data_IF_529220787877
#
_entry.id   IF_529220787877
#
_cell.length_a   1.000
_cell.length_b   1.000
_cell.length_c   1.000
_cell.angle_alpha   90.00
_cell.angle_beta   90.00
_cell.angle_gamma   90.00
#
_symmetry.space_group_name_H-M   'P 1'
#
loop_
_entity.id
_entity.type
_entity.pdbx_description
1 polymer ?
#
# COMPACT_ATOMS: atom_id res chain seq x y z
N UNK A 1 41.07 52.57 21.03
CA UNK A 1 41.68 52.92 19.74
C UNK A 1 42.23 54.24 19.90
N UNK A 2 43.48 54.71 19.51
CA UNK A 2 43.87 56.01 19.23
C UNK A 2 43.87 56.39 17.85
N UNK A 3 43.64 57.42 17.62
CA UNK A 3 43.68 58.55 16.80
C UNK A 3 44.12 59.54 16.28
N UNK A 4 45.15 59.70 15.57
CA UNK A 4 45.45 61.32 15.53
C UNK A 4 44.87 62.04 15.18
N UNK A 5 44.31 63.29 15.83
CA UNK A 5 43.37 64.47 14.97
C UNK A 5 43.83 65.19 14.26
N UNK A 6 43.46 65.27 13.02
CA UNK A 6 44.11 65.94 12.10
C UNK A 6 42.75 67.30 11.36
N UNK A 7 43.14 68.27 11.23
CA UNK A 7 42.36 69.13 10.78
C UNK A 7 42.26 69.28 9.18
N UNK A 8 41.51 70.17 8.70
CA UNK A 8 41.52 70.70 7.24
C UNK A 8 41.56 71.81 7.25
N UNK A 9 42.51 72.36 6.51
CA UNK A 9 42.31 74.02 6.49
C UNK A 9 43.34 74.45 5.16
N UNK A 10 42.77 75.29 4.67
CA UNK A 10 43.68 76.38 3.59
C UNK A 10 44.42 77.52 3.67
N UNK A 11 45.25 77.70 3.10
CA UNK A 11 46.31 78.91 3.24
C UNK A 11 45.94 80.24 2.58
N UNK A 12 45.64 80.69 3.63
CA UNK A 12 44.67 82.29 2.59
C UNK A 12 45.74 83.16 3.14
N UNK A 13 47.08 82.94 2.03
CA UNK A 13 47.77 83.90 1.23
C UNK A 13 47.42 85.10 0.25
N UNK A 14 47.86 86.32 0.13
CA UNK A 14 47.47 87.28 -0.74
C UNK A 14 48.22 86.90 -2.08
N UNK A 15 47.50 85.25 -2.81
CA UNK A 15 48.05 85.36 -4.43
C UNK A 15 47.28 84.37 -4.80
N UNK A 16 47.15 84.27 -5.63
CA UNK A 16 46.25 83.48 -7.08
C UNK A 16 45.52 81.90 -6.59
N UNK A 17 46.12 81.33 -5.84
CA UNK A 17 46.49 79.76 -5.29
C UNK A 17 45.46 79.43 -3.91
N UNK A 18 43.88 79.88 -4.12
CA UNK A 18 43.67 79.73 -2.69
C UNK A 18 42.26 78.80 -2.73
N UNK A 19 42.39 77.63 -3.36
CA UNK A 19 42.30 76.34 -3.38
C UNK A 19 42.58 75.45 -3.12
N UNK A 20 43.88 74.83 -2.48
CA UNK A 20 44.51 73.99 -2.03
C UNK A 20 43.79 73.56 -0.78
N UNK A 21 42.97 72.52 -0.52
CA UNK A 21 42.80 72.06 1.21
C UNK A 21 43.51 71.29 1.11
N UNK A 22 44.61 71.42 2.69
CA UNK A 22 45.04 70.34 3.15
C UNK A 22 44.88 69.97 4.60
N UNK A 23 45.19 68.68 4.60
CA UNK A 23 44.32 68.03 6.05
C UNK A 23 45.84 67.72 7.18
N UNK A 24 46.13 68.74 7.63
CA UNK A 24 46.86 68.32 8.18
C UNK A 24 46.97 68.13 9.93
N UNK A 25 47.83 67.63 10.67
CA UNK A 25 47.32 67.45 12.16
C UNK A 25 49.12 67.26 12.94
N UNK A 26 49.08 67.74 14.45
CA UNK A 26 49.69 67.34 15.06
C UNK A 26 50.38 65.94 15.55
N UNK A 27 50.96 65.34 15.14
CA UNK A 27 51.51 63.68 15.16
C UNK A 27 51.34 63.47 16.88
N UNK A 28 51.48 63.96 18.07
CA UNK A 28 51.50 64.00 18.85
C UNK A 28 50.08 64.36 19.97
N UNK A 29 48.98 64.89 18.83
CA UNK A 29 47.57 64.88 19.24
C UNK A 29 46.62 63.99 19.22
N UNK A 30 46.73 63.40 20.10
CA UNK A 30 45.56 61.71 20.01
C UNK A 30 44.52 62.05 20.91
N UNK A 31 43.72 61.43 20.13
CA UNK A 31 42.08 61.51 21.17
C UNK A 31 42.16 59.97 21.61
N UNK A 32 42.30 59.72 22.97
CA UNK A 32 41.80 58.38 23.10
C UNK A 32 40.18 58.51 22.95
N UNK A 33 39.73 57.40 22.06
CA UNK A 33 38.44 56.72 21.76
C UNK A 33 38.17 55.57 22.83
N UNK A 34 36.97 55.67 23.56
CA UNK A 34 36.82 54.49 24.63
C UNK A 34 35.38 54.29 23.66
N UNK A 35 35.37 53.13 23.04
CA UNK A 35 34.34 52.02 22.41
C UNK A 35 33.89 50.69 23.43
N UNK A 36 32.52 50.95 23.66
CA UNK A 36 31.81 49.62 24.20
C UNK A 36 31.38 49.25 23.17
N UNK A 37 31.93 47.87 22.73
CA UNK A 37 31.49 47.25 21.69
C UNK A 37 30.26 45.93 22.15
N UNK A 38 29.01 46.60 22.09
CA UNK A 38 28.37 44.85 22.55
C UNK A 38 28.08 43.83 21.18
N UNK A 39 28.56 42.81 22.15
CA UNK A 39 28.00 41.46 20.92
C UNK A 39 27.13 40.69 21.47
N UNK A 40 26.45 40.58 20.52
CA UNK A 40 25.40 39.73 20.60
C UNK A 40 25.58 38.59 20.24
N UNK A 41 24.80 37.01 20.37
CA UNK A 41 25.15 35.47 20.16
C UNK A 41 24.95 35.85 18.44
N UNK A 42 24.30 36.28 17.66
CA UNK A 42 24.27 36.47 16.11
C UNK A 42 25.09 37.21 15.44
N UNK A 43 25.60 38.33 16.35
CA UNK A 43 27.01 39.23 15.78
C UNK A 43 27.95 38.59 15.85
N UNK A 44 28.31 37.77 17.34
CA UNK A 44 29.84 36.82 17.56
C UNK A 44 29.31 35.93 16.42
N UNK A 45 28.59 34.77 16.11
CA UNK A 45 28.60 33.48 15.10
C UNK A 45 27.83 33.48 14.54
N UNK A 46 27.84 32.77 13.36
CA UNK A 46 27.08 32.03 12.64
C UNK A 46 27.04 31.20 12.16
N UNK A 47 25.46 30.31 11.96
CA UNK A 47 25.30 28.91 12.50
C UNK A 47 24.24 28.70 11.35
N UNK A 48 24.43 27.05 10.99
CA UNK A 48 23.76 26.46 10.03
C UNK A 48 23.18 24.56 10.74
N UNK A 49 21.83 24.76 10.99
CA UNK A 49 21.37 23.29 11.02
C UNK A 49 20.91 22.46 10.22
N UNK A 50 20.62 22.05 9.56
CA UNK A 50 20.17 20.83 7.99
C UNK A 50 19.94 19.71 8.36
N UNK A 51 18.81 18.82 7.80
CA UNK A 51 18.94 17.54 7.83
C UNK A 51 20.29 16.85 7.12
N UNK A 52 20.82 15.98 8.01
CA UNK A 52 22.05 15.00 6.53
C UNK A 52 21.06 14.60 4.88
N UNK A 53 21.92 14.17 4.54
CA UNK A 53 21.80 14.16 3.21
C UNK A 53 21.45 12.44 3.28
N UNK A 54 21.93 12.02 3.80
CA UNK A 54 21.77 10.24 3.98
C UNK A 54 20.17 10.40 4.77
N UNK A 55 20.04 11.27 5.77
CA UNK A 55 18.43 11.02 6.20
C UNK A 55 17.44 11.48 4.95
N UNK A 56 17.72 12.44 4.19
CA UNK A 56 17.19 13.58 3.30
C UNK A 56 16.61 12.02 2.21
N UNK A 57 17.77 11.25 2.05
CA UNK A 57 17.61 10.34 0.97
C UNK A 57 16.57 9.06 1.14
N UNK A 58 16.99 8.22 2.47
CA UNK A 58 15.58 7.67 3.10
C UNK A 58 13.89 8.22 3.27
N UNK A 59 13.96 9.18 4.09
CA UNK A 59 13.25 10.91 4.06
C UNK A 59 11.91 10.26 2.55
N UNK A 60 12.57 10.88 1.39
CA UNK A 60 12.28 10.94 0.23
C UNK A 60 12.11 8.90 -0.16
N UNK A 61 13.05 8.26 0.13
CA UNK A 61 12.21 6.96 -0.26
C UNK A 61 11.12 6.21 0.42
N UNK A 62 10.70 6.89 1.83
CA UNK A 62 9.53 6.78 2.75
C UNK A 62 8.46 7.51 1.92
N UNK A 63 8.63 8.60 1.40
CA UNK A 63 7.70 9.67 1.13
C UNK A 63 7.04 8.97 -0.47
N UNK A 64 7.99 8.36 -1.76
CA UNK A 64 7.93 7.50 -2.31
C UNK A 64 6.91 6.56 -2.47
N UNK A 65 6.39 6.38 -1.39
CA UNK A 65 5.18 4.87 -1.32
C UNK A 65 4.27 5.49 -0.54
N UNK A 66 4.09 7.23 0.24
CA UNK A 66 2.94 7.83 1.34
C UNK A 66 2.12 8.59 0.02
N UNK A 67 0.87 8.97 0.15
CA UNK A 67 0.40 9.82 -0.34
C UNK A 67 0.47 11.28 -0.16
N UNK A 68 0.41 11.97 -1.07
CA UNK A 68 1.58 13.15 -1.19
C UNK A 68 0.87 14.46 -0.35
N UNK A 69 1.19 14.44 0.88
CA UNK A 69 0.42 15.18 2.12
C UNK A 69 1.57 16.51 1.79
N UNK A 70 1.75 17.08 0.79
CA UNK A 70 2.85 18.65 0.61
C UNK A 70 3.98 18.39 1.06
N UNK A 71 4.27 16.74 1.83
CA UNK A 71 5.71 16.63 2.43
C UNK A 71 7.05 17.58 2.19
N UNK A 72 7.40 17.28 2.87
CA UNK A 72 9.33 17.86 2.19
C UNK A 72 10.35 17.41 3.10
N UNK A 73 11.43 17.63 2.22
CA UNK A 73 12.61 16.63 3.20
C UNK A 73 13.74 17.87 3.81
N UNK A 74 13.30 19.35 3.93
CA UNK A 74 14.50 20.32 3.95
C UNK A 74 14.39 20.42 5.53
N UNK A 75 12.84 20.38 6.42
CA UNK A 75 12.86 20.25 7.75
C UNK A 75 11.91 19.16 7.89
N UNK A 76 11.31 18.46 7.32
CA UNK A 76 10.83 17.14 8.25
C UNK A 76 12.19 15.89 7.84
N UNK A 77 11.60 14.59 8.38
CA UNK A 77 12.43 13.65 8.43
C UNK A 77 11.49 12.83 8.39
N UNK A 78 10.91 11.64 7.16
CA UNK A 78 10.39 10.87 7.56
C UNK A 78 10.77 9.17 7.47
N UNK A 79 9.93 8.55 8.52
CA UNK A 79 10.55 7.22 9.07
C UNK A 79 9.82 6.43 8.85
N UNK A 80 9.48 4.91 8.07
CA UNK A 80 9.00 3.90 8.25
C UNK A 80 9.36 3.17 9.35
N UNK A 81 8.19 2.96 10.22
CA UNK A 81 8.04 1.48 11.34
C UNK A 81 7.92 0.62 10.49
N UNK A 82 8.11 -0.69 11.13
CA UNK A 82 7.52 -2.14 10.70
C UNK A 82 6.33 -2.13 11.08
N UNK A 83 5.98 -1.55 12.47
CA UNK A 83 4.30 -1.94 12.58
C UNK A 83 3.04 -1.56 11.92
N UNK A 84 1.70 -1.76 12.60
CA UNK A 84 0.69 -1.26 11.71
C UNK A 84 0.01 -0.26 12.81
N UNK A 85 0.58 0.17 13.78
CA UNK A 85 -0.03 1.03 14.79
C UNK A 85 1.03 1.39 15.32
N UNK A 86 1.00 2.74 15.79
CA UNK A 86 1.75 3.59 16.97
C UNK A 86 1.28 2.96 18.27
N UNK A 87 2.95 2.68 19.00
CA UNK A 87 2.47 2.20 20.59
C UNK A 87 2.47 0.81 20.43
N UNK A 88 2.48 -0.14 18.90
CA UNK A 88 2.26 -1.64 19.19
C UNK A 88 3.34 -2.59 19.56
N UNK A 89 3.21 -3.77 19.32
CA UNK A 89 4.04 -4.99 19.74
C UNK A 89 4.54 -5.58 18.56
N UNK A 90 3.61 -5.63 17.43
CA UNK A 90 3.53 -6.28 15.89
C UNK A 90 4.92 -5.90 15.51
N UNK A 91 6.19 -5.53 15.96
CA UNK A 91 7.59 -5.48 15.66
C UNK A 91 8.63 -4.17 16.05
N UNK A 92 8.89 -3.37 15.19
CA UNK A 92 9.56 -2.01 15.97
C UNK A 92 8.54 -0.93 15.59
N UNK A 93 8.52 -0.69 16.63
CA UNK A 93 7.20 0.46 16.45
C UNK A 93 7.80 2.09 17.55
N UNK A 94 9.04 2.14 17.13
CA UNK A 94 9.80 3.42 17.60
C UNK A 94 10.96 3.77 16.90
N UNK A 95 11.31 4.55 16.35
CA UNK A 95 12.57 5.67 15.87
C UNK A 95 13.30 5.68 16.63
N UNK A 96 14.98 5.38 16.86
CA UNK A 96 15.83 5.37 17.76
C UNK A 96 17.17 6.04 17.32
N UNK A 97 17.48 7.28 17.20
CA UNK A 97 18.52 7.46 16.52
C UNK A 97 19.06 8.51 17.38
N UNK A 98 20.76 9.01 17.04
CA UNK A 98 20.96 10.26 17.33
C UNK A 98 20.70 11.07 16.60
N UNK A 99 20.53 12.88 17.37
CA UNK A 99 20.11 13.88 16.52
C UNK A 99 21.72 14.42 15.98
N UNK A 100 22.70 14.02 16.16
CA UNK A 100 23.91 13.93 14.64
C UNK A 100 23.94 13.05 13.67
N UNK A 101 23.03 12.00 13.79
CA UNK A 101 22.72 11.15 12.65
C UNK A 101 21.62 11.92 11.55
N UNK A 102 21.16 12.65 12.26
CA UNK A 102 19.56 13.22 11.60
C UNK A 102 20.16 14.55 11.27
N UNK A 103 21.13 15.00 11.76
CA UNK A 103 21.51 17.08 11.66
C UNK A 103 23.20 16.58 11.63
N UNK A 104 23.30 17.95 10.76
CA UNK A 104 24.53 18.22 10.66
C UNK A 104 24.38 19.98 10.69
N UNK A 105 25.35 20.25 11.76
CA UNK A 105 25.57 21.53 11.89
C UNK A 105 26.82 22.37 11.45
N UNK A 106 26.89 23.53 11.46
CA UNK A 106 28.21 24.19 10.99
C UNK A 106 28.03 25.39 11.59
N UNK A 107 29.68 25.99 12.56
CA UNK A 107 29.70 27.06 12.70
C UNK A 107 30.93 27.82 12.65
N UNK A 108 30.82 28.98 12.38
CA UNK A 108 31.46 29.94 12.01
C UNK A 108 31.77 31.37 13.00
N UNK A 109 33.28 32.51 13.30
CA UNK A 109 33.03 33.40 13.81
C UNK A 109 32.72 34.40 12.80
N UNK A 110 32.55 35.40 13.12
CA UNK A 110 31.81 36.69 12.34
C UNK A 110 33.07 37.82 12.30
N UNK A 111 34.18 37.33 13.07
CA UNK A 111 35.38 38.59 13.46
C UNK A 111 36.37 37.85 13.16
N UNK A 112 37.42 38.45 12.46
CA UNK A 112 38.85 37.86 12.31
C UNK A 112 39.38 37.33 13.09
N UNK A 113 39.47 36.09 13.19
CA UNK A 113 40.63 35.44 14.27
C UNK A 113 42.02 35.75 14.31
N UNK A 114 42.71 36.88 13.81
CA UNK A 114 44.21 37.32 14.23
C UNK A 114 44.69 36.86 15.33
N UNK A 115 44.74 36.12 16.17
CA UNK A 115 45.22 36.05 17.59
C UNK A 115 44.79 34.76 18.16
N UNK A 116 45.46 33.50 17.35
CA UNK A 116 45.46 32.20 18.20
C UNK A 116 44.00 31.36 17.59
N UNK A 117 44.41 29.56 17.76
CA UNK A 117 44.02 28.75 17.17
C UNK A 117 42.14 28.61 17.75
N UNK A 118 41.48 29.76 18.14
CA UNK A 118 40.01 29.67 18.34
C UNK A 118 39.36 29.29 17.22
N UNK A 119 38.76 27.81 17.16
CA UNK A 119 37.69 27.34 16.98
C UNK A 119 36.28 27.50 17.33
N UNK A 120 35.43 27.80 15.97
CA UNK A 120 33.94 28.44 16.59
C UNK A 120 33.16 27.31 17.93
N UNK A 121 33.55 26.33 17.35
CA UNK A 121 33.09 25.16 18.55
C UNK A 121 33.64 25.46 20.12
N UNK A 122 34.37 26.49 20.22
CA UNK A 122 34.66 26.73 21.76
C UNK A 122 34.21 27.64 21.92
N UNK A 123 32.99 28.39 21.33
CA UNK A 123 31.81 29.24 21.67
C UNK A 123 30.46 29.19 21.39
N UNK A 124 30.34 28.13 20.65
CA UNK A 124 29.02 28.18 20.16
C UNK A 124 28.98 26.92 20.86
N UNK A 125 27.61 26.67 21.51
CA UNK A 125 26.74 25.32 22.73
C UNK A 125 25.63 25.37 22.16
N UNK A 126 25.13 23.84 21.69
CA UNK A 126 24.21 23.51 21.22
C UNK A 126 23.11 23.00 22.55
N UNK A 127 22.30 23.09 22.15
CA UNK A 127 20.90 22.22 23.04
C UNK A 127 19.80 21.55 22.49
N UNK A 128 18.79 20.93 22.52
CA UNK A 128 17.73 21.06 21.71
C UNK A 128 16.44 20.36 22.58
N UNK A 129 15.12 20.32 22.46
CA UNK A 129 14.23 20.01 22.87
C UNK A 129 13.20 18.93 22.02
N UNK A 130 13.06 17.40 21.96
CA UNK A 130 12.39 16.96 21.34
C UNK A 130 10.75 16.81 21.84
N UNK A 131 9.63 17.58 21.53
CA UNK A 131 8.52 17.74 21.84
C UNK A 131 7.64 16.43 21.95
N UNK A 132 7.47 15.56 22.50
CA UNK A 132 6.86 14.27 22.35
C UNK A 132 5.97 14.10 24.10
N UNK A 133 6.89 14.55 24.85
CA UNK A 133 6.43 13.95 26.22
C UNK A 133 7.48 14.62 27.35
N UNK A 134 7.66 16.11 28.05
CA UNK A 134 8.07 16.31 29.06
C UNK A 134 8.79 17.04 28.02
N UNK A 135 8.79 18.41 28.49
CA UNK A 135 9.53 19.60 28.00
C UNK A 135 10.95 19.84 28.82
N UNK A 136 12.23 19.03 28.69
CA UNK A 136 13.21 19.94 29.24
C UNK A 136 14.21 20.08 27.66
N UNK A 137 15.28 21.22 27.94
CA UNK A 137 16.05 21.21 27.15
C UNK A 137 17.11 20.54 27.90
N UNK A 138 17.78 19.05 26.55
CA UNK A 138 18.76 18.61 26.80
C UNK A 138 20.09 18.98 26.05
N UNK A 139 21.09 19.37 26.61
CA UNK A 139 22.95 19.72 25.75
C UNK A 139 22.74 18.88 24.43
N UNK A 140 24.00 19.01 23.63
CA UNK A 140 24.17 18.52 22.69
C UNK A 140 25.32 19.10 21.84
N UNK A 141 25.85 18.18 21.45
CA UNK A 141 27.23 18.14 20.76
C UNK A 141 28.34 19.04 21.54
N UNK A 142 28.54 18.88 22.91
CA UNK A 142 29.00 20.25 23.82
C UNK A 142 30.53 19.87 23.86
N UNK A 143 31.35 18.70 23.01
CA UNK A 143 32.34 18.53 23.04
C UNK A 143 32.99 17.58 21.71
N UNK A 144 33.94 17.48 21.37
CA UNK A 144 34.49 16.95 20.26
C UNK A 144 35.37 16.02 20.25
N UNK A 145 35.28 14.35 20.52
CA UNK A 145 36.71 13.85 20.86
C UNK A 145 36.84 12.63 19.51
N UNK A 146 37.94 12.42 19.21
CA UNK A 146 38.00 11.15 18.06
C UNK A 146 38.62 10.06 18.94
N UNK A 147 37.77 8.94 18.43
CA UNK A 147 37.87 7.90 19.38
C UNK A 147 39.25 6.80 18.32
N UNK A 148 39.59 5.82 19.19
CA UNK A 148 40.70 5.11 18.28
C UNK A 148 40.63 4.40 17.10
N UNK A 149 39.72 4.72 16.66
CA UNK A 149 39.27 3.86 15.40
C UNK A 149 38.92 5.20 14.07
N UNK A 150 39.52 6.65 14.55
CA UNK A 150 39.29 7.70 13.91
C UNK A 150 38.27 8.50 13.58
N UNK A 151 36.97 7.84 14.33
CA UNK A 151 35.65 8.37 14.48
C UNK A 151 35.37 9.64 15.14
N UNK A 152 34.90 10.73 14.76
CA UNK A 152 34.19 11.97 15.36
C UNK A 152 33.17 11.22 16.67
N UNK A 153 33.55 11.76 17.55
CA UNK A 153 32.47 11.61 18.52
C UNK A 153 32.28 12.68 19.31
N UNK A 154 30.84 13.22 19.77
CA UNK A 154 30.57 14.41 20.25
C UNK A 154 30.24 13.91 21.60
N UNK A 155 30.40 14.41 23.09
CA UNK A 155 29.78 14.86 24.56
C UNK A 155 28.13 15.01 24.28
N UNK A 156 27.50 14.36 25.18
CA UNK A 156 26.40 14.63 25.09
C UNK A 156 25.60 14.57 23.84
N UNK A 157 25.50 13.17 22.93
CA UNK A 157 24.71 13.30 21.79
C UNK A 157 24.16 11.64 21.99
N UNK A 158 22.91 11.71 22.85
CA UNK A 158 22.47 10.30 23.54
C UNK A 158 21.38 9.85 22.01
N UNK A 159 20.86 8.33 22.34
CA UNK A 159 20.19 8.14 21.46
C UNK A 159 18.72 8.63 21.80
N UNK A 160 18.22 9.13 20.99
CA UNK A 160 16.24 9.88 20.92
C UNK A 160 15.60 9.27 20.29
N UNK A 161 14.25 8.67 21.37
CA UNK A 161 13.28 7.64 21.25
C UNK A 161 11.95 8.73 20.48
N UNK A 162 11.52 8.19 19.38
CA UNK A 162 10.72 8.67 18.88
C UNK A 162 9.56 7.75 18.52
N UNK A 163 8.35 8.27 19.01
CA UNK A 163 7.33 7.00 19.22
C UNK A 163 5.56 7.64 18.76
N UNK A 164 6.10 8.95 18.79
CA UNK A 164 4.61 9.79 18.37
C UNK A 164 4.56 10.03 17.15
N UNK A 165 3.05 10.02 16.15
CA UNK A 165 3.60 10.74 14.90
C UNK A 165 4.20 10.78 14.17
N UNK A 166 3.85 12.39 14.75
CA UNK A 166 4.79 13.52 14.75
C UNK A 166 5.50 13.81 16.38
N UNK A 167 7.01 14.04 16.00
CA UNK A 167 7.72 14.95 17.00
C UNK A 167 8.78 16.15 16.42
N UNK A 168 8.08 17.24 17.43
CA UNK A 168 8.66 18.56 16.82
C UNK A 168 10.23 18.56 18.00
N UNK A 169 10.81 18.56 16.93
CA UNK A 169 12.65 18.82 17.32
C UNK A 169 12.84 20.26 17.32
N UNK A 170 13.21 20.78 18.49
CA UNK A 170 13.71 22.72 18.30
C UNK A 170 14.90 22.65 18.68
N UNK A 171 16.21 22.91 18.24
CA UNK A 171 17.12 23.32 18.09
C UNK A 171 17.56 24.84 18.20
N UNK A 172 18.80 25.02 19.23
CA UNK A 172 19.32 25.91 19.78
C UNK A 172 20.60 25.90 19.78
N UNK A 173 21.64 27.20 19.14
CA UNK A 173 23.07 27.99 19.52
C UNK A 173 22.89 28.47 20.20
N UNK A 174 23.80 29.04 21.24
CA UNK A 174 24.02 29.66 22.08
C UNK A 174 25.70 30.02 22.03
N UNK A 175 25.93 31.37 22.36
CA UNK A 175 27.32 31.46 23.10
C UNK A 175 27.03 32.32 24.87
N UNK A 176 27.86 32.85 24.79
CA UNK A 176 28.33 33.24 26.35
C UNK A 176 27.80 35.03 25.81
N UNK A 177 27.50 35.41 24.67
CA UNK A 177 26.89 36.57 24.28
C UNK A 177 25.18 36.39 24.23
N UNK A 178 25.06 35.18 24.30
CA UNK A 178 23.32 35.26 24.40
C UNK A 178 23.01 34.36 22.65
N UNK A 179 21.29 33.83 22.62
CA UNK A 179 21.06 33.29 21.42
C UNK A 179 21.91 33.33 19.93
N UNK A 180 22.37 33.06 19.79
CA UNK A 180 22.59 32.91 17.90
C UNK A 180 21.60 32.31 16.96
N UNK A 181 20.95 31.07 16.81
CA UNK A 181 19.64 31.21 15.96
C UNK A 181 18.81 29.78 16.82
N UNK A 182 17.70 29.84 16.20
CA UNK A 182 16.54 28.50 16.56
C UNK A 182 16.62 27.80 15.15
N UNK A 183 16.31 26.47 15.53
CA UNK A 183 16.13 25.78 14.14
C UNK A 183 14.87 24.84 14.22
N UNK A 184 13.79 24.30 13.86
CA UNK A 184 12.99 23.47 13.77
C UNK A 184 12.84 22.52 12.83
N UNK A 185 12.57 21.50 13.40
CA UNK A 185 12.50 19.87 12.54
C UNK A 185 11.45 19.38 13.64
N UNK A 186 10.79 18.36 12.09
CA UNK A 186 10.14 17.33 12.58
C UNK A 186 10.09 15.83 12.21
N UNK A 187 10.06 15.02 12.98
CA UNK A 187 10.52 13.53 12.76
C UNK A 187 8.45 13.12 12.44
N UNK A 188 8.41 12.40 11.77
CA UNK A 188 7.16 11.99 10.85
C UNK A 188 7.68 10.79 11.21
N UNK A 189 6.64 9.55 11.98
CA UNK A 189 6.60 8.39 11.55
C UNK A 189 5.46 7.96 10.60
N UNK A 190 5.42 6.81 10.06
CA UNK A 190 5.07 6.26 9.25
C UNK A 190 4.32 4.62 9.49
N UNK A 191 3.67 4.21 9.97
CA UNK A 191 3.21 2.99 9.85
C UNK A 191 2.87 1.87 9.13
N UNK A 192 2.75 1.20 9.09
CA UNK A 192 2.49 -0.17 7.50
C UNK A 192 0.99 -0.07 7.78
N UNK A 193 -0.01 -0.55 6.87
CA UNK A 193 -1.10 -0.97 6.79
C UNK A 193 -1.38 -2.30 7.10
N UNK A 194 -2.15 -2.65 8.21
CA UNK A 194 -2.25 -4.23 8.50
C UNK A 194 -2.94 -5.13 7.31
N UNK A 195 -2.10 -6.08 7.17
CA UNK A 195 -2.58 -7.46 6.27
C UNK A 195 -3.50 -7.99 6.73
N UNK A 196 -4.27 -8.50 6.05
CA UNK A 196 -5.15 -9.65 6.51
C UNK A 196 -6.23 -10.05 5.72
N UNK A 197 -4.85 -10.72 4.83
CA UNK A 197 -5.74 -10.88 3.33
C UNK A 197 -6.09 -12.37 3.33
N UNK A 198 -5.48 -13.34 4.20
CA UNK A 198 -5.84 -14.91 4.75
C UNK A 198 -7.22 -14.65 5.41
N UNK A 199 -7.99 -14.05 6.36
CA UNK A 199 -8.68 -14.11 6.68
C UNK A 199 -10.04 -13.80 5.42
N UNK A 200 -9.71 -13.22 4.24
CA UNK A 200 -10.72 -12.91 3.09
C UNK A 200 -10.05 -13.73 1.97
N UNK A 201 -9.11 -15.08 2.19
CA UNK A 201 -8.13 -15.59 1.09
C UNK A 201 -9.47 -16.38 0.66
N UNK A 202 -10.85 -16.76 1.81
CA UNK A 202 -12.17 -17.92 1.48
C UNK A 202 -12.81 -17.34 0.73
N UNK A 203 -13.27 -15.97 0.83
CA UNK A 203 -14.08 -15.84 -0.06
C UNK A 203 -13.59 -14.70 -1.60
N UNK A 204 -12.78 -15.07 -1.78
CA UNK A 204 -11.48 -15.41 -2.94
C UNK A 204 -11.85 -16.35 -4.22
N UNK A 205 -12.56 -17.61 -3.32
CA UNK A 205 -12.60 -18.50 -4.12
C UNK A 205 -14.18 -18.84 -4.57
N UNK A 206 -14.48 -18.86 -5.98
CA UNK A 206 -15.97 -19.45 -6.43
C UNK A 206 -16.42 -20.05 -7.52
N UNK A 207 -17.17 -20.38 -7.99
CA UNK A 207 -17.82 -21.30 -9.14
C UNK A 207 -18.97 -19.91 -9.74
N UNK A 208 -17.93 -19.36 -11.17
CA UNK A 208 -18.69 -18.57 -11.54
C UNK A 208 -20.15 -18.89 -12.13
N UNK A 209 -20.00 -19.86 -13.46
CA UNK A 209 -21.56 -20.61 -13.61
C UNK A 209 -22.78 -20.64 -12.93
N UNK A 210 -22.67 -20.55 -11.15
CA UNK A 210 -23.65 -20.86 -10.42
C UNK A 210 -23.57 -19.30 -9.72
N UNK A 211 -23.93 -18.25 -10.15
CA UNK A 211 -23.78 -16.87 -9.83
C UNK A 211 -22.85 -17.10 -8.37
N UNK A 212 -21.45 -17.16 -8.37
CA UNK A 212 -20.43 -17.08 -8.12
C UNK A 212 -20.34 -17.16 -6.35
N UNK A 213 -21.50 -18.83 -6.62
CA UNK A 213 -21.43 -19.46 -5.84
C UNK A 213 -19.59 -19.55 -4.46
N UNK A 214 -19.59 -19.39 -3.31
CA UNK A 214 -18.72 -19.06 -2.83
C UNK A 214 -18.34 -20.57 -2.42
N UNK A 215 -17.24 -21.09 -2.23
CA UNK A 215 -16.89 -22.63 -2.18
C UNK A 215 -16.73 -22.73 -0.70
N UNK A 216 -17.17 -23.73 -0.23
CA UNK A 216 -17.09 -24.48 1.08
C UNK A 216 -15.93 -25.47 1.25
N UNK A 217 -16.16 -25.84 2.39
CA UNK A 217 -15.39 -27.93 2.33
C UNK A 217 -15.19 -28.26 1.36
N UNK A 218 -16.61 -28.33 0.05
CA UNK A 218 -16.63 -28.63 -0.81
C UNK A 218 -17.30 -28.17 -1.78
N UNK A 219 -16.76 -28.66 -3.25
CA UNK A 219 -17.81 -27.98 -4.19
C UNK A 219 -18.17 -29.43 -5.51
N UNK A 220 -18.88 -29.08 -6.14
CA UNK A 220 -18.81 -30.30 -6.95
C UNK A 220 -18.29 -29.95 -8.42
N UNK A 221 -18.30 -31.11 -9.13
CA UNK A 221 -18.12 -30.54 -10.76
C UNK A 221 -18.87 -30.15 -11.66
N UNK A 222 -18.67 -29.69 -12.27
CA UNK A 222 -19.34 -28.55 -13.74
C UNK A 222 -20.35 -29.70 -14.31
N UNK A 223 -21.70 -29.60 -14.01
CA UNK A 223 -22.43 -30.59 -14.42
C UNK A 223 -22.73 -31.55 -16.16
N UNK A 224 -21.92 -32.73 -16.10
CA UNK A 224 -22.01 -33.47 -16.76
C UNK A 224 -20.16 -33.26 -17.05
N UNK A 225 -19.38 -32.76 -16.54
CA UNK A 225 -17.84 -32.88 -17.24
C UNK A 225 -17.25 -33.36 -15.78
N UNK A 226 -15.96 -33.86 -16.44
CA UNK A 226 -14.93 -34.75 -15.76
C UNK A 226 -13.97 -33.86 -14.90
N UNK A 227 -14.49 -31.85 -14.63
CA UNK A 227 -13.99 -30.75 -14.49
C UNK A 227 -14.54 -30.09 -13.71
N UNK A 228 -13.82 -29.30 -12.46
CA UNK A 228 -15.00 -28.30 -11.76
C UNK A 228 -13.97 -26.76 -12.11
N UNK A 229 -15.14 -25.70 -12.62
CA UNK A 229 -14.91 -24.65 -11.80
C UNK A 229 -14.59 -24.07 -11.03
N UNK A 230 -13.34 -23.08 -10.91
CA UNK A 230 -12.61 -22.65 -9.84
C UNK A 230 -12.28 -21.43 -10.40
N UNK A 231 -12.82 -20.39 -10.03
CA UNK A 231 -12.33 -18.45 -10.01
C UNK A 231 -11.41 -18.16 -8.60
N UNK A 232 -10.75 -17.44 -8.84
CA UNK A 232 -9.75 -16.65 -7.93
C UNK A 232 -10.03 -15.38 -8.31
N UNK A 233 -10.63 -14.68 -7.37
CA UNK A 233 -10.70 -13.37 -7.64
C UNK A 233 -10.25 -12.55 -6.06
N UNK A 234 -8.99 -11.66 -6.50
CA UNK A 234 -8.32 -11.14 -5.56
C UNK A 234 -8.35 -9.34 -5.84
N UNK A 235 -8.86 -8.50 -4.89
CA UNK A 235 -8.60 -7.38 -4.73
C UNK A 235 -7.93 -7.22 -3.95
N UNK A 236 -6.98 -5.88 -4.62
CA UNK A 236 -5.98 -5.44 -3.56
C UNK A 236 -5.79 -4.64 -2.06
N UNK A 237 -7.33 -4.52 -2.20
CA UNK A 237 -7.88 -4.21 -0.54
C UNK A 237 -8.29 -4.97 -0.04
N UNK A 238 -8.80 -6.70 -0.23
CA UNK A 238 -9.05 -7.27 0.37
C UNK A 238 -8.18 -7.88 1.70
N UNK A 239 -8.51 -7.72 2.93
CA UNK A 239 -7.86 -8.21 3.81
C UNK A 239 -7.01 -6.64 4.56
N UNK A 240 -7.34 -5.75 3.57
CA UNK A 240 -6.49 -4.14 4.92
C UNK A 240 -7.88 -4.17 6.14
N UNK A 241 -7.43 -3.52 6.93
CA UNK A 241 -8.27 -3.28 7.86
C UNK A 241 -8.61 -1.68 7.72
N UNK A 242 -9.90 -1.29 7.95
CA UNK A 242 -9.69 0.71 7.34
C UNK A 242 -8.41 1.34 8.60
N UNK A 243 -7.81 1.98 8.15
CA UNK A 243 -7.25 3.06 8.61
C UNK A 243 -7.55 3.92 7.51
N UNK A 244 -8.58 5.36 7.36
CA UNK A 244 -8.80 5.78 5.98
C UNK A 244 -7.67 6.61 6.20
N UNK A 245 -6.65 6.42 5.60
CA UNK A 245 -5.62 7.14 5.19
C UNK A 245 -5.27 6.99 3.26
N UNK A 246 -5.98 6.17 2.79
CA UNK A 246 -5.67 5.90 1.03
C UNK A 246 -7.13 5.76 0.25
N UNK A 247 -7.28 6.56 -0.86
CA UNK A 247 -7.90 6.44 -1.92
C UNK A 247 -7.68 5.12 -2.98
N UNK A 248 -7.93 4.65 -3.60
CA UNK A 248 -7.31 3.82 -4.54
C UNK A 248 -7.93 4.29 -5.84
N UNK A 249 -6.98 5.78 -6.18
CA UNK A 249 -7.64 6.39 -7.71
C UNK A 249 -7.10 6.06 -8.74
N UNK A 250 -6.54 4.98 -8.75
CA UNK A 250 -6.55 4.06 -10.69
C UNK A 250 -6.59 2.94 -10.57
N UNK A 251 -7.11 1.92 -11.41
CA UNK A 251 -6.93 0.67 -11.45
C UNK A 251 -5.93 -0.65 -10.49
N UNK A 252 -6.37 -0.73 -9.34
CA UNK A 252 -6.00 -1.86 -9.29
C UNK A 252 -6.10 -3.46 -10.37
N UNK A 253 -4.66 -3.99 -10.61
CA UNK A 253 -5.02 -5.16 -11.17
C UNK A 253 -5.22 -6.23 -10.43
N UNK A 254 -7.16 -5.86 -10.75
CA UNK A 254 -8.21 -7.29 -10.23
C UNK A 254 -7.43 -8.52 -10.78
N UNK A 255 -6.98 -9.59 -9.47
CA UNK A 255 -6.34 -10.91 -10.53
C UNK A 255 -7.82 -11.47 -10.21
N UNK A 256 -8.48 -11.88 -11.21
CA UNK A 256 -9.57 -12.73 -11.27
C UNK A 256 -9.12 -13.99 -12.83
N UNK A 257 -9.23 -14.72 -12.34
CA UNK A 257 -8.32 -15.79 -12.84
C UNK A 257 -9.02 -17.41 -12.54
N UNK A 258 -9.43 -17.79 -13.85
CA UNK A 258 -10.88 -19.17 -13.74
C UNK A 258 -9.74 -20.02 -14.17
N UNK A 259 -10.09 -21.37 -13.47
CA UNK A 259 -9.33 -22.83 -13.69
C UNK A 259 -10.68 -23.72 -13.56
N UNK A 260 -9.91 -24.10 -14.89
CA UNK A 260 -10.84 -25.93 -14.91
C UNK A 260 -9.74 -27.10 -13.82
N UNK A 261 -10.37 -27.53 -12.94
CA UNK A 261 -9.58 -28.27 -12.14
C UNK A 261 -10.37 -30.30 -12.76
N UNK A 262 -9.56 -30.24 -13.74
CA UNK A 262 -9.83 -31.73 -14.03
C UNK A 262 -9.37 -32.99 -12.73
N UNK A 263 -10.65 -33.57 -12.64
CA UNK A 263 -10.74 -34.69 -11.89
C UNK A 263 -10.14 -35.75 -12.20
N UNK A 264 -9.58 -36.96 -11.35
CA UNK A 264 -9.13 -38.11 -11.83
C UNK A 264 -9.99 -38.94 -13.21
N UNK A 265 -9.80 -38.71 -14.19
CA UNK A 265 -10.59 -39.34 -15.52
C UNK A 265 -11.03 -41.00 -15.89
N UNK A 266 -10.12 -41.59 -14.82
CA UNK A 266 -10.20 -42.83 -14.78
C UNK A 266 -11.72 -43.55 -14.29
N UNK A 267 -11.74 -44.55 -14.33
CA UNK A 267 -13.43 -45.41 -14.31
C UNK A 267 -13.09 -45.82 -12.73
N UNK A 268 -12.02 -45.64 -12.17
CA UNK A 268 -11.86 -45.73 -10.82
C UNK A 268 -11.40 -44.49 -10.08
N UNK A 269 -11.73 -43.15 -10.19
CA UNK A 269 -11.51 -42.06 -9.23
C UNK A 269 -12.39 -41.97 -8.84
N UNK A 270 -11.58 -41.83 -7.08
CA UNK A 270 -12.88 -41.68 -5.96
C UNK A 270 -13.67 -40.02 -6.17
N UNK A 271 -14.84 -40.58 -5.42
CA UNK A 271 -15.97 -39.47 -5.30
C UNK A 271 -15.93 -38.11 -5.42
N UNK A 272 -14.83 -38.12 -4.46
CA UNK A 272 -14.45 -37.03 -4.10
C UNK A 272 -12.36 -37.08 -4.32
N UNK A 273 -12.20 -35.49 -4.51
CA UNK A 273 -10.70 -35.69 -4.06
C UNK A 273 -10.23 -34.38 -3.80
N UNK A 274 -9.15 -34.38 -2.76
CA UNK A 274 -8.76 -33.09 -1.95
C UNK A 274 -8.23 -32.53 -2.44
N UNK A 275 -8.48 -31.12 -2.35
CA UNK A 275 -7.24 -30.05 -2.83
C UNK A 275 -6.60 -29.16 -1.66
N UNK A 276 -5.75 -29.08 -1.98
CA UNK A 276 -4.68 -28.33 -1.20
C UNK A 276 -4.26 -26.58 -2.55
N UNK A 277 -4.85 -25.87 -2.07
CA UNK A 277 -4.45 -24.42 -2.61
C UNK A 277 -3.88 -23.58 -1.39
N UNK A 278 -2.20 -23.42 -2.19
CA UNK A 278 -1.81 -21.91 -1.21
C UNK A 278 -0.84 -21.05 -2.11
N UNK A 279 -1.41 -20.45 -1.41
CA UNK A 279 -1.49 -18.72 -2.30
C UNK A 279 0.04 -17.74 -1.05
N UNK A 280 1.04 -17.35 -1.84
CA UNK A 280 1.97 -16.46 -0.94
C UNK A 280 2.01 -14.94 -2.00
N UNK A 281 1.39 -14.14 -0.81
CA UNK A 281 1.15 -12.51 -1.35
C UNK A 281 2.41 -12.16 -0.84
N UNK A 282 2.98 -11.46 -1.66
CA UNK A 282 4.20 -10.69 -1.19
C UNK A 282 4.01 -9.17 -1.18
N UNK A 283 3.69 -8.26 0.22
CA UNK A 283 3.75 -6.85 0.12
C UNK A 283 5.25 -6.31 0.47
N UNK A 284 5.00 -5.33 -0.59
CA UNK A 284 6.14 -4.14 -0.14
C UNK A 284 6.07 -3.28 0.93
N UNK A 285 6.75 -2.86 2.20
CA UNK A 285 6.27 -2.02 3.42
C UNK A 285 6.48 -0.71 2.78
N UNK A 286 6.59 0.20 3.70
CA UNK A 286 6.91 1.62 3.55
C UNK A 286 8.94 2.12 3.35
N UNK A 287 9.49 1.07 4.52
CA UNK A 287 10.81 0.77 4.21
C UNK A 287 11.58 -0.04 3.20
N UNK A 288 10.70 -0.51 1.59
CA UNK A 288 11.20 -1.15 0.86
C UNK A 288 11.28 -2.57 1.43
N UNK A 289 11.28 -3.05 2.87
CA UNK A 289 11.31 -4.60 2.77
C UNK A 289 10.08 -5.19 3.02
N UNK A 290 10.14 -6.39 2.28
CA UNK A 290 9.25 -7.14 1.79
C UNK A 290 8.51 -8.15 3.09
N UNK A 291 7.37 -8.27 3.19
CA UNK A 291 6.66 -9.28 3.75
C UNK A 291 6.00 -10.09 2.83
N UNK A 292 5.57 -11.27 3.24
CA UNK A 292 4.83 -12.23 3.06
C UNK A 292 3.78 -13.00 3.55
N UNK A 293 2.96 -13.52 3.19
CA UNK A 293 1.75 -14.17 3.44
C UNK A 293 1.44 -15.40 2.90
N UNK A 294 1.48 -16.01 3.20
CA UNK A 294 1.04 -17.53 3.03
C UNK A 294 -0.27 -18.01 3.39
N UNK A 295 -1.35 -17.72 2.24
CA UNK A 295 -2.56 -17.92 2.94
C UNK A 295 -2.84 -19.96 2.02
N UNK A 296 -3.44 -20.83 2.84
CA UNK A 296 -3.85 -21.79 2.48
C UNK A 296 -5.37 -21.95 3.04
N UNK A 297 -5.63 -22.72 1.82
CA UNK A 297 -6.95 -23.90 2.02
C UNK A 297 -6.77 -25.09 1.40
N UNK A 298 -8.34 -25.79 1.98
CA UNK A 298 -8.18 -26.90 1.65
C UNK A 298 -9.31 -27.31 1.17
N UNK A 299 -9.87 -27.77 0.43
CA UNK A 299 -11.53 -28.29 -0.24
C UNK A 299 -11.63 -29.48 -0.39
N UNK A 300 -12.49 -29.99 -0.85
CA UNK A 300 -12.66 -31.48 -2.03
C UNK A 300 -13.73 -30.71 -2.84
N UNK A 301 -13.60 -31.31 -3.99
CA UNK A 301 -14.15 -31.84 -5.22
C UNK A 301 -14.82 -33.19 -5.62
N UNK A 302 -15.82 -32.83 -6.03
CA UNK A 302 -16.56 -34.43 -5.79
C UNK A 302 -18.00 -34.35 -7.07
N UNK A 303 -17.86 -35.33 -7.69
CA UNK A 303 -19.30 -35.64 -8.78
C UNK A 303 -20.14 -35.66 -8.12
N UNK A 304 -20.77 -34.40 -7.70
CA UNK A 304 -22.10 -34.52 -6.86
C UNK A 304 -23.39 -34.97 -7.86
N UNK A 305 -23.45 -35.31 -9.30
CA UNK A 305 -24.39 -36.22 -9.74
C UNK A 305 -23.94 -37.28 -9.91
N UNK A 306 -22.45 -37.86 -9.58
CA UNK A 306 -22.28 -39.20 -9.53
C UNK A 306 -21.76 -39.48 -11.49
N UNK A 307 -21.56 -40.44 -11.54
CA UNK A 307 -21.52 -40.79 -13.50
C UNK A 307 -22.18 -41.38 -13.93
N UNK A 308 -23.27 -40.03 -13.80
CA UNK A 308 -24.36 -40.68 -15.02
C UNK A 308 -23.61 -40.49 -16.39
N UNK A 309 -23.05 -41.83 -16.67
CA UNK A 309 -22.80 -41.65 -18.21
C UNK A 309 -24.18 -42.07 -18.83
N UNK A 310 -25.12 -41.85 -18.80
CA UNK A 310 -26.08 -42.34 -19.15
C UNK A 310 -27.31 -41.11 -19.98
N UNK A 311 -26.12 -41.21 -21.10
CA UNK A 311 -26.77 -41.07 -22.44
C UNK A 311 -27.71 -41.74 -23.06
N UNK A 312 -29.09 -42.05 -23.11
CA UNK A 312 -29.76 -43.03 -24.17
C UNK A 312 -29.14 -42.93 -25.94
N UNK A 313 -28.68 -43.92 -25.76
CA UNK A 313 -27.90 -44.47 -27.28
C UNK A 313 -26.04 -43.92 -26.99
N UNK A 314 -25.18 -44.91 -26.47
CA UNK A 314 -23.89 -44.66 -26.29
C UNK A 314 -23.67 -45.39 -27.53
N UNK A 315 -23.37 -44.39 -28.44
CA UNK A 315 -22.61 -44.50 -29.17
C UNK A 315 -21.48 -43.77 -29.42
N UNK A 316 -21.23 -42.79 -28.58
CA UNK A 316 -19.53 -42.74 -28.69
C UNK A 316 -18.56 -43.24 -27.84
N UNK A 317 -18.01 -43.84 -28.33
CA UNK A 317 -16.83 -44.87 -27.31
C UNK A 317 -16.11 -43.75 -26.54
N UNK A 318 -16.04 -43.40 -25.66
CA UNK A 318 -15.41 -42.77 -24.58
C UNK A 318 -14.18 -43.08 -24.43
N UNK A 319 -14.13 -44.52 -24.79
CA UNK A 319 -12.69 -45.52 -24.67
C UNK A 319 -11.99 -44.81 -26.03
N UNK A 320 -12.46 -44.34 -27.10
CA UNK A 320 -11.54 -43.87 -28.10
C UNK A 320 -10.72 -42.74 -28.25
N UNK A 321 -11.38 -41.84 -26.96
CA UNK A 321 -10.61 -40.46 -26.93
C UNK A 321 -10.16 -39.67 -25.10
N UNK A 322 -11.13 -40.76 -24.50
CA UNK A 322 -10.95 -40.15 -22.61
C UNK A 322 -9.48 -40.36 -22.26
N UNK A 323 -8.62 -39.20 -22.30
CA UNK A 323 -7.66 -39.27 -21.73
C UNK A 323 -6.12 -39.67 -22.75
N UNK A 324 -6.59 -39.28 -24.25
CA UNK A 324 -5.72 -39.36 -25.31
C UNK A 324 -5.18 -37.57 -25.76
N UNK A 325 -4.81 -37.79 -26.87
CA UNK A 325 -4.11 -36.06 -26.66
C UNK A 325 -5.21 -35.09 -27.62
N UNK A 326 -6.45 -35.96 -27.43
CA UNK A 326 -7.92 -34.83 -27.85
C UNK A 326 -8.73 -35.24 -26.44
N UNK A 327 -9.40 -33.57 -26.83
CA UNK A 327 -10.64 -33.89 -25.46
C UNK A 327 -11.62 -34.43 -25.62
N UNK A 328 -12.39 -35.11 -24.56
CA UNK A 328 -13.62 -35.49 -25.14
C UNK A 328 -14.75 -35.25 -25.06
N UNK A 329 -16.04 -35.73 -25.38
CA UNK A 329 -17.44 -35.04 -25.21
C UNK A 329 -17.44 -34.66 -23.50
N UNK A 330 -18.12 -33.72 -23.70
CA UNK A 330 -18.30 -32.76 -21.83
C UNK A 330 -16.54 -32.57 -21.17
N UNK A 331 -15.45 -33.10 -22.33
CA UNK A 331 -13.92 -32.46 -21.29
C UNK A 331 -13.67 -30.86 -21.33
N UNK A 332 -13.30 -30.50 -20.31
CA UNK A 332 -12.52 -29.66 -20.88
C UNK A 332 -11.80 -29.44 -22.10
N UNK A 333 -11.72 -28.17 -23.25
CA UNK A 333 -11.28 -28.03 -24.30
C UNK A 333 -10.27 -27.26 -24.33
N UNK A 334 -10.65 -25.73 -23.76
CA UNK A 334 -10.17 -24.98 -23.36
C UNK A 334 -9.75 -23.84 -22.31
N UNK A 335 -9.02 -23.24 -22.10
CA UNK A 335 -8.99 -22.48 -21.13
C UNK A 335 -7.21 -22.66 -20.25
N UNK A 336 -7.83 -22.11 -18.87
CA UNK A 336 -6.43 -22.47 -17.85
C UNK A 336 -6.86 -24.06 -17.06
N UNK A 337 -6.32 -25.16 -17.75
CA UNK A 337 -6.83 -26.23 -16.72
C UNK A 337 -5.44 -26.78 -16.07
N UNK A 338 -5.94 -26.88 -14.70
CA UNK A 338 -5.38 -27.87 -13.15
C UNK A 338 -5.30 -29.35 -14.03
N UNK A 339 -4.11 -30.30 -13.89
CA UNK A 339 -4.44 -31.51 -13.55
C UNK A 339 -3.36 -32.18 -12.88
N UNK A 340 -4.04 -33.49 -12.72
CA UNK A 340 -2.90 -34.14 -11.68
C UNK A 340 -2.42 -35.23 -12.28
N UNK A 341 -1.35 -35.97 -12.36
CA UNK A 341 -0.53 -37.23 -12.24
C UNK A 341 -0.15 -37.90 -11.12
N UNK A 342 0.19 -39.47 -11.39
CA UNK A 342 0.71 -39.97 -9.97
C UNK A 342 1.84 -39.45 -9.59
N UNK A 343 2.50 -38.34 -10.27
CA UNK A 343 4.00 -37.44 -9.70
C UNK A 343 3.42 -36.21 -9.38
N UNK A 344 3.01 -35.37 -10.29
CA UNK A 344 2.87 -34.12 -10.07
C UNK A 344 1.08 -33.55 -10.81
N UNK A 345 0.69 -32.36 -9.75
CA UNK A 345 0.27 -31.37 -10.34
C UNK A 345 0.79 -30.62 -11.58
N UNK A 346 0.14 -30.52 -12.70
CA UNK A 346 0.21 -29.23 -13.80
C UNK A 346 -0.42 -28.28 -14.31
N UNK A 347 -0.36 -27.35 -15.28
CA UNK A 347 -1.44 -26.46 -15.51
C UNK A 347 -0.87 -26.46 -16.87
N UNK A 348 -2.30 -26.51 -17.88
CA UNK A 348 -2.20 -26.59 -18.95
C UNK A 348 -3.11 -25.60 -19.50
N UNK A 349 -2.26 -24.83 -20.71
CA UNK A 349 -3.32 -23.47 -21.51
C UNK A 349 -3.57 -23.49 -22.61
N UNK A 350 -4.41 -23.17 -23.16
CA UNK A 350 -4.90 -22.96 -24.40
C UNK A 350 -5.57 -24.49 -25.03
N UNK A 351 -6.28 -24.20 -26.72
CA UNK A 351 -7.41 -25.04 -27.00
C UNK A 351 -7.24 -26.11 -27.37
N UNK A 352 -7.43 -27.14 -27.54
CA UNK A 352 -7.33 -28.67 -27.69
C UNK A 352 -8.44 -28.66 -29.08
N UNK A 353 -8.27 -30.09 -29.93
CA UNK A 353 -8.95 -30.23 -30.51
C UNK A 353 -10.12 -31.07 -29.99
N UNK A 354 -11.78 -30.89 -30.49
CA UNK A 354 -12.43 -32.30 -29.62
C UNK A 354 -12.20 -33.22 -30.06
N UNK A 355 -12.53 -34.68 -29.29
CA UNK A 355 -12.65 -35.88 -30.53
C UNK A 355 -14.20 -35.93 -31.00
N UNK A 356 -14.00 -36.01 -32.27
CA UNK A 356 -15.16 -36.65 -33.19
C UNK A 356 -15.70 -38.04 -33.46
N UNK A 357 -15.44 -39.05 -32.02
CA UNK A 357 -15.51 -39.85 -31.91
C UNK A 357 -16.77 -40.27 -32.03
N UNK A 358 -18.24 -39.44 -32.10
CA UNK A 358 -19.37 -39.67 -31.41
C UNK A 358 -20.61 -40.05 -32.41
N UNK A 359 -19.94 -40.69 -33.65
CA UNK A 359 -21.13 -40.64 -34.82
C UNK A 359 -21.27 -39.79 -36.00
N UNK A 360 -22.35 -39.63 -35.84
CA UNK A 360 -22.57 -38.30 -37.21
C UNK A 360 -22.48 -36.71 -36.43
N UNK A 361 -22.17 -37.22 -35.11
CA UNK A 361 -22.16 -35.33 -34.25
C UNK A 361 -21.13 -34.55 -34.16
N UNK A 362 -20.65 -33.76 -34.88
CA UNK A 362 -20.21 -32.60 -35.03
C UNK A 362 -19.95 -32.08 -33.08
N UNK A 363 -18.94 -32.04 -32.83
CA UNK A 363 -18.23 -31.40 -31.87
C UNK A 363 -17.38 -30.65 -31.65
N UNK A 364 -17.90 -29.77 -30.99
CA UNK A 364 -16.89 -28.12 -31.12
C UNK A 364 -16.83 -27.57 -29.51
N UNK A 365 -15.56 -27.45 -29.70
CA UNK A 365 -15.12 -26.58 -27.69
C UNK A 365 -15.70 -25.27 -28.03
N UNK A 366 -16.73 -25.76 -26.73
CA UNK A 366 -17.39 -24.12 -26.77
C UNK A 366 -17.17 -23.27 -25.43
N UNK A 367 -17.41 -21.92 -25.46
CA UNK A 367 -16.62 -21.13 -23.80
C UNK A 367 -17.92 -21.41 -23.09
N UNK A 368 -17.21 -21.45 -22.06
CA UNK A 368 -18.59 -21.82 -20.61
C UNK A 368 -19.78 -20.32 -20.47
N UNK A 369 -19.11 -19.36 -20.51
CA UNK A 369 -19.82 -18.13 -20.21
C UNK A 369 -19.39 -16.61 -21.56
N UNK A 370 -19.15 -17.15 -22.27
CA UNK A 370 -19.00 -16.17 -23.40
C UNK A 370 -17.99 -15.15 -23.32
N UNK A 371 -17.15 -15.27 -22.67
CA UNK A 371 -16.13 -14.02 -21.93
C UNK A 371 -15.40 -12.89 -23.14
N UNK A 372 -15.49 -11.74 -23.06
CA UNK A 372 -14.95 -10.71 -24.28
C UNK A 372 -13.20 -11.20 -24.30
N UNK A 373 -12.49 -11.47 -23.51
CA UNK A 373 -11.34 -12.13 -23.92
C UNK A 373 -11.53 -13.83 -23.98
N UNK A 374 -11.57 -14.81 -24.86
CA UNK A 374 -11.83 -16.27 -25.54
C UNK A 374 -10.65 -16.96 -24.10
N UNK A 375 -9.40 -16.08 -24.78
CA UNK A 375 -8.85 -17.02 -24.04
C UNK A 375 -8.78 -16.69 -22.27
N UNK A 376 -9.17 -16.57 -21.99
CA UNK A 376 -9.81 -16.47 -20.20
C UNK A 376 -10.84 -16.87 -19.65
N UNK A 377 -11.82 -17.21 -21.23
CA UNK A 377 -13.20 -18.70 -20.78
C UNK A 377 -12.47 -20.02 -20.69
N UNK A 378 -13.23 -20.50 -19.63
CA UNK A 378 -13.18 -21.96 -19.73
C UNK A 378 -13.80 -22.54 -20.61
N UNK A 379 -13.61 -23.80 -21.96
CA UNK A 379 -14.46 -24.11 -22.53
C UNK A 379 -14.21 -25.78 -22.37
N UNK A 380 -15.29 -26.17 -22.94
CA UNK A 380 -16.17 -27.54 -23.34
C UNK A 380 -16.18 -28.12 -24.10
N UNK A 381 -15.74 -29.22 -24.98
CA UNK A 381 -16.59 -30.06 -26.17
C UNK A 381 -17.66 -30.15 -25.43
N UNK A 382 -18.92 -29.32 -26.58
CA UNK A 382 -20.51 -29.75 -26.73
C UNK A 382 -20.77 -30.41 -28.10
N UNK A 383 -21.51 -30.99 -28.44
CA UNK A 383 -21.86 -31.02 -29.53
C UNK A 383 -23.15 -29.80 -30.37
N UNK A 384 -22.55 -30.13 -31.78
CA UNK A 384 -23.33 -28.98 -32.62
C UNK A 384 -24.34 -28.92 -33.47
N UNK A 385 -25.28 -30.12 -32.84
CA UNK A 385 -26.77 -29.78 -33.44
C UNK A 385 -27.36 -31.50 -32.68
N UNK A 386 -28.56 -30.59 -31.90
CA UNK A 386 -29.55 -31.47 -30.88
C UNK A 386 -30.15 -30.34 -30.50
N UNK A 387 -31.47 -30.71 -29.94
CA UNK A 387 -32.62 -30.18 -28.87
C UNK A 387 -32.10 -29.74 -27.72
N UNK A 388 -30.74 -29.51 -27.42
CA UNK A 388 -30.68 -29.96 -26.23
C UNK A 388 -29.70 -27.84 -25.90
N UNK A 389 -29.30 -27.71 -26.68
CA UNK A 389 -28.41 -25.67 -26.51
C UNK A 389 -29.62 -25.33 -25.37
N UNK A 390 -30.53 -25.49 -25.06
CA UNK A 390 -31.14 -25.06 -23.62
C UNK A 390 -30.86 -25.60 -21.95
N UNK A 391 -29.93 -26.54 -22.25
CA UNK A 391 -29.58 -27.19 -20.88
C UNK A 391 -28.68 -26.57 -20.60
N UNK A 392 -27.43 -25.75 -20.46
CA UNK A 392 -26.96 -24.20 -19.60
C UNK A 392 -27.67 -24.10 -18.38
N UNK A 393 -29.00 -23.54 -18.51
CA UNK A 393 -29.98 -22.90 -17.87
C UNK A 393 -30.69 -24.18 -16.76
N UNK A 394 -30.87 -25.28 -17.23
CA UNK A 394 -31.20 -26.75 -16.73
C UNK A 394 -30.08 -27.03 -15.89
N UNK A 395 -28.95 -27.27 -16.29
CA UNK A 395 -27.55 -27.67 -15.35
C UNK A 395 -26.68 -26.48 -14.30
N UNK A 396 -27.04 -25.16 -14.36
CA UNK A 396 -27.06 -23.95 -13.32
C UNK A 396 -27.79 -24.44 -12.11
N UNK A 397 -29.54 -24.67 -12.72
CA UNK A 397 -30.18 -24.95 -11.77
C UNK A 397 -30.11 -26.00 -10.53
N UNK A 398 -29.51 -27.26 -11.23
CA UNK A 398 -28.78 -28.64 -10.78
C UNK A 398 -27.77 -28.56 -9.54
N UNK A 399 -26.77 -27.78 -10.32
CA UNK A 399 -25.71 -27.16 -9.56
C UNK A 399 -26.68 -26.42 -8.10
N UNK A 400 -27.29 -25.67 -8.62
CA UNK A 400 -27.82 -24.41 -7.13
C UNK A 400 -29.02 -25.45 -6.32
N UNK A 401 -29.68 -26.64 -6.87
CA UNK A 401 -30.38 -27.86 -6.05
C UNK A 401 -29.32 -28.94 -5.81
N UNK A 402 -28.32 -29.28 -5.75
CA UNK A 402 -27.61 -30.08 -5.53
C UNK A 402 -26.65 -29.48 -4.40
N UNK A 403 -25.70 -28.22 -4.70
CA UNK A 403 -24.93 -27.38 -3.52
C UNK A 403 -25.54 -26.36 -2.11
N UNK A 404 -27.12 -26.22 -1.99
CA UNK A 404 -28.09 -26.38 -1.40
C UNK A 404 -28.08 -27.41 -0.24
N UNK A 405 -27.93 -28.49 -0.90
CA UNK A 405 -28.14 -29.77 0.15
C UNK A 405 -26.94 -29.83 0.73
N UNK A 406 -25.98 -29.53 0.04
CA UNK A 406 -24.47 -29.57 1.13
C UNK A 406 -24.11 -28.46 1.86
N UNK A 407 -24.76 -27.01 1.69
CA UNK A 407 -24.47 -25.91 1.96
C UNK A 407 -25.68 -24.96 2.68
N UNK A 408 -24.95 -25.28 4.34
CA UNK A 408 -26.26 -24.06 4.95
C UNK A 408 -26.28 -22.81 4.46
N UNK A 409 -25.50 -22.65 3.85
CA UNK A 409 -25.20 -20.69 3.24
C UNK A 409 -26.06 -20.61 2.01
N UNK A 410 -26.34 -21.56 1.27
CA UNK A 410 -27.31 -21.70 0.07
C UNK A 410 -28.67 -22.16 0.15
N UNK A 411 -28.94 -22.46 1.32
CA UNK A 411 -30.58 -22.27 1.69
C UNK A 411 -30.89 -21.07 2.26
N UNK A 412 -30.31 -20.19 2.58
CA UNK A 412 -30.46 -19.00 3.57
C UNK A 412 -30.61 -18.14 2.05
N UNK A 413 -29.52 -18.05 1.19
CA UNK A 413 -29.89 -17.16 0.14
C UNK A 413 -31.58 -17.55 -0.81
N UNK A 414 -31.58 -18.84 -0.54
CA UNK A 414 -32.73 -19.50 -1.12
C UNK A 414 -34.34 -18.43 -0.48
N UNK A 415 -34.09 -18.94 1.01
CA UNK A 415 -35.01 -18.65 1.69
C UNK A 415 -34.91 -16.69 1.52
N UNK A 416 -33.64 -16.46 1.88
CA UNK A 416 -34.15 -14.59 1.88
C UNK A 416 -34.40 -14.19 0.38
N UNK A 417 -34.86 -14.63 -0.89
CA UNK A 417 -35.41 -14.53 -1.89
C UNK A 417 -36.89 -14.98 -2.01
N UNK A 418 -37.30 -15.87 -1.72
CA UNK A 418 -38.33 -16.29 -1.41
C UNK A 418 -38.97 -15.21 -0.62
N UNK A 419 -38.74 -14.60 0.82
CA UNK A 419 -39.57 -14.15 1.55
C UNK A 419 -39.51 -12.06 0.72
N UNK A 420 -38.56 -11.93 0.11
CA UNK A 420 -38.42 -10.69 -0.97
C UNK A 420 -39.22 -10.70 -1.51
N UNK A 421 -39.89 -11.76 -2.69
CA UNK A 421 -40.59 -11.68 -3.31
C UNK A 421 -41.72 -11.43 -2.89
N UNK A 422 -42.62 -12.15 -1.68
CA UNK A 422 -43.63 -12.32 -0.60
C UNK A 422 -43.97 -10.94 -0.39
N UNK A 423 -42.70 -10.25 0.43
CA UNK A 423 -43.26 -8.89 0.47
C UNK A 423 -43.35 -8.05 -0.10
N UNK A 424 -42.83 -8.09 -1.55
CA UNK A 424 -42.72 -6.87 -2.52
C UNK A 424 -43.80 -6.62 -3.40
N UNK A 425 -44.72 -8.57 -3.44
CA UNK A 425 -46.21 -8.83 -3.50
C UNK A 425 -47.22 -7.66 -2.67
N UNK A 426 -47.08 -8.25 -1.47
CA UNK A 426 -47.86 -7.94 -0.76
C UNK A 426 -47.70 -6.16 -0.41
N UNK A 427 -46.57 -5.64 -0.37
CA UNK A 427 -46.28 -4.15 -1.06
C UNK A 427 -46.93 -3.36 -1.98
N UNK A 428 -46.92 -4.08 -2.77
CA UNK A 428 -47.59 -3.62 -4.62
C UNK A 428 -49.26 -3.85 -4.52
N UNK A 429 -49.72 -4.97 -3.26
CA UNK A 429 -50.81 -5.31 -3.27
C UNK A 429 -51.21 -4.01 -2.80
N UNK A 430 -50.73 -3.50 -1.42
CA UNK A 430 -50.90 -2.52 -0.66
C UNK A 430 -51.02 -0.97 -1.34
N UNK A 431 -49.66 -0.78 -1.83
CA UNK A 431 -49.95 0.04 -3.43
C UNK A 431 -51.08 0.32 -4.18
N UNK A 432 -51.47 -0.59 -4.44
CA UNK A 432 -52.94 -0.90 -5.26
C UNK A 432 -54.18 -0.29 -4.87
N UNK A 433 -54.27 -0.36 -3.19
CA UNK A 433 -55.27 -0.19 -2.61
C UNK A 433 -55.00 1.38 -2.29
N UNK A 434 -53.87 1.87 -1.91
CA UNK A 434 -53.75 2.87 -1.37
C UNK A 434 -53.67 4.32 -2.95
N UNK A 435 -53.43 4.12 -4.07
CA UNK A 435 -53.18 4.71 -5.06
C UNK A 435 -54.66 5.06 -5.57
N UNK A 436 -55.76 4.14 -5.05
CA UNK A 436 -56.96 4.92 -5.23
C UNK A 436 -57.53 5.33 -4.63
N UNK A 437 -57.33 6.28 -3.30
CA UNK A 437 -57.61 6.94 -2.39
C UNK A 437 -57.17 8.19 -2.55
N UNK A 438 -56.09 8.54 -3.10
CA UNK A 438 -55.36 9.90 -2.63
C UNK A 438 -55.25 10.60 -4.34
N UNK A 439 -56.06 10.53 -4.95
CA UNK A 439 -56.73 11.77 -5.84
C UNK A 439 -58.03 12.93 -5.07
N UNK A 440 -57.13 13.27 -4.68
CA UNK A 440 -57.52 14.81 -4.08
C UNK A 440 -56.13 15.39 -3.56
N UNK A 441 -56.09 16.63 -3.65
CA UNK A 441 -55.00 17.74 -3.03
C UNK A 441 -53.58 18.10 -3.52
N UNK A 442 -53.45 19.18 -4.17
CA UNK A 442 -52.67 20.00 -5.22
C UNK A 442 -51.79 20.30 -4.00
N UNK A 443 -50.72 20.47 -4.56
CA UNK A 443 -49.47 21.63 -4.48
C UNK A 443 -48.89 22.34 -2.87
N UNK A 444 -47.64 22.34 -3.24
CA UNK A 444 -46.98 23.61 -2.67
C UNK A 444 -45.35 23.56 -2.78
N UNK A 445 -44.29 23.66 -3.19
CA UNK A 445 -43.69 24.30 -2.89
C UNK A 445 -42.14 23.51 -1.77
N UNK A 446 -40.89 23.18 -2.09
CA UNK A 446 -39.54 23.27 -1.34
C UNK A 446 -39.30 24.69 -1.11
N UNK A 447 -38.63 25.43 0.02
CA UNK A 447 -36.67 25.48 -0.35
C UNK A 447 -36.03 24.35 0.47
N UNK A 448 -34.60 25.00 -0.14
CA UNK A 448 -33.34 24.04 0.35
C UNK A 448 -32.84 25.35 1.67
N UNK A 449 -31.72 24.83 1.95
CA UNK A 449 -31.37 25.40 3.48
C UNK A 449 -31.44 25.19 4.97
N UNK A 450 -30.47 24.11 5.61
CA UNK A 450 -29.25 24.87 6.07
C UNK A 450 -28.15 23.56 6.26
#
# INVERSE_FOLDING_TARGET
>A
METALKEWWTDYRCGSDYDVRSCDGDADQRCELQQCLVMNGDTLATVTATITEATKAESASVLSQVENQAYQTVTQIHRALDCTRFGGKDGTCEFKAKLSELIDTTESLNFATTYGSSQATDYVFWRYKAVSEGESWSLWKTAKNVNDYGNVVYENDEVVTFSNPETKITIEAWTQCGLVRRFFFYVHLHVNSPVSVCEKFNDMWYQTSVSRLPIGTGMCAYPGSDFAELTFDFHPNAGRTPIEILTVLEDSPEIVTRFGVEMLNKATTEAATDFHVECVFTYTKYGGATTKETCKRDFAISDCKGPAFDVPNAVCEYEACAGDKLAGLYEACGGIIVKADEKCTYVETGEKPCCQGCGSTEVTCTALLDLPNANADLMRCEPSSGAYSSYGQYFAAVLLTETAQEHPAATALLVGTALIAVVALVVVRRRVVALHSAQTADDAYYPLLH
#
